data_IF_801414188470
#
_entry.id   IF_801414188470
#
_cell.length_a   1.000
_cell.length_b   1.000
_cell.length_c   1.000
_cell.angle_alpha   90.00
_cell.angle_beta   90.00
_cell.angle_gamma   90.00
#
_symmetry.space_group_name_H-M   'P 1'
#
loop_
_entity.id
_entity.type
_entity.pdbx_description
1 polymer ?
#
# COMPACT_ATOMS: atom_id res chain seq x y z
N UNK A 1 16.55 -8.24 -14.86
CA UNK A 1 15.66 -7.22 -13.70
C UNK A 1 14.16 -7.35 -14.10
N UNK A 2 13.17 -7.46 -13.31
CA UNK A 2 11.64 -7.41 -13.55
C UNK A 2 11.15 -6.53 -12.52
N UNK A 3 10.91 -5.54 -13.26
CA UNK A 3 9.74 -4.30 -12.45
C UNK A 3 8.56 -4.92 -12.58
N UNK A 4 8.26 -5.19 -11.06
CA UNK A 4 6.83 -5.84 -10.31
C UNK A 4 6.01 -4.73 -9.50
N UNK A 5 4.68 -4.59 -10.00
CA UNK A 5 3.85 -3.37 -8.99
C UNK A 5 3.39 -3.74 -8.11
N UNK A 6 2.57 -4.02 -7.08
CA UNK A 6 1.67 -4.55 -6.01
C UNK A 6 0.91 -3.10 -5.74
N UNK A 7 -0.76 -3.16 -6.03
CA UNK A 7 -1.64 -2.33 -5.95
C UNK A 7 -2.87 -2.56 -5.71
N UNK A 8 -3.36 -2.30 -4.82
CA UNK A 8 -4.79 -2.08 -4.65
C UNK A 8 -5.59 -0.95 -5.13
N UNK A 9 -6.83 -1.76 -6.41
CA UNK A 9 -7.42 -1.22 -6.97
C UNK A 9 -8.71 -1.33 -7.50
N UNK A 10 -9.58 -0.48 -7.04
CA UNK A 10 -11.19 -0.57 -7.37
C UNK A 10 -11.46 -0.55 -8.65
N UNK A 11 -12.68 -1.43 -9.59
CA UNK A 11 -12.72 -1.32 -10.82
C UNK A 11 -12.69 -0.36 -11.72
N UNK A 12 -13.26 0.61 -10.79
CA UNK A 12 -13.14 2.08 -11.71
C UNK A 12 -11.94 2.87 -11.52
N UNK A 13 -10.83 2.10 -11.28
CA UNK A 13 -9.32 2.81 -11.16
C UNK A 13 -9.06 3.57 -9.78
N UNK A 14 -9.71 3.72 -8.66
CA UNK A 14 -9.09 4.29 -7.70
C UNK A 14 -8.24 3.23 -6.69
N UNK A 15 -6.73 4.02 -6.50
CA UNK A 15 -6.00 3.11 -5.98
C UNK A 15 -6.43 3.59 -4.46
N UNK A 16 -6.05 2.79 -3.37
CA UNK A 16 -5.70 3.14 -1.71
C UNK A 16 -4.56 2.07 -1.42
N UNK A 17 -3.97 2.57 -0.08
CA UNK A 17 -3.26 2.05 0.39
C UNK A 17 -3.58 1.38 1.38
N UNK A 18 -3.39 -0.04 1.86
CA UNK A 18 -4.22 -0.83 3.04
C UNK A 18 -4.05 -0.72 4.28
N UNK A 19 -3.96 1.02 4.13
CA UNK A 19 -4.09 1.94 5.88
C UNK A 19 -2.84 1.62 6.43
N UNK A 20 -2.42 3.23 7.18
CA UNK A 20 -1.67 3.32 8.11
C UNK A 20 -2.31 4.17 9.47
N UNK A 21 -1.32 4.18 10.23
CA UNK A 21 -1.94 5.15 11.78
C UNK A 21 -2.57 6.62 11.50
N UNK A 22 -1.99 7.00 10.45
CA UNK A 22 -2.93 8.10 10.14
C UNK A 22 -4.22 8.27 10.12
N UNK A 23 -5.34 9.50 9.54
CA UNK A 23 -6.39 9.49 9.03
C UNK A 23 -6.10 9.23 7.79
N UNK A 24 -7.36 8.84 6.88
CA UNK A 24 -7.55 8.59 5.43
C UNK A 24 -7.43 10.50 4.35
N UNK A 25 -6.49 10.60 3.42
CA UNK A 25 -6.51 11.68 3.26
C UNK A 25 -8.02 12.06 2.19
N UNK A 26 -8.37 12.88 2.65
CA UNK A 26 -9.88 13.65 2.09
C UNK A 26 -9.70 14.47 0.94
N UNK A 27 -8.53 15.11 1.06
CA UNK A 27 -8.44 16.30 0.37
C UNK A 27 -9.02 15.98 -1.11
N UNK A 28 -9.80 17.50 -1.56
CA UNK A 28 -10.73 17.30 -3.27
C UNK A 28 -12.17 16.57 -2.72
N UNK A 29 -12.46 16.22 -1.66
CA UNK A 29 -13.54 15.81 -1.47
C UNK A 29 -13.52 14.33 -1.45
N UNK A 30 -12.56 13.83 -1.14
CA UNK A 30 -12.58 11.67 -0.93
C UNK A 30 -13.17 11.26 0.08
N UNK A 31 -14.23 11.53 0.08
CA UNK A 31 -15.29 10.23 1.53
C UNK A 31 -15.36 9.03 1.35
N UNK A 32 -14.74 8.56 0.43
CA UNK A 32 -14.88 6.94 0.52
C UNK A 32 -13.86 6.01 0.71
N UNK A 33 -12.71 5.85 1.91
CA UNK A 33 -11.85 5.56 1.92
C UNK A 33 -12.10 4.40 3.03
N UNK A 34 -11.18 3.29 3.18
CA UNK A 34 -11.13 1.94 4.03
C UNK A 34 -11.41 0.76 3.21
N UNK A 35 -11.49 0.74 1.72
CA UNK A 35 -11.66 -0.46 1.17
C UNK A 35 -10.92 -1.39 0.30
N UNK A 36 -9.63 -1.11 0.49
CA UNK A 36 -8.21 -1.16 0.59
C UNK A 36 -7.62 -2.38 1.72
N UNK A 37 -8.57 -2.27 2.80
CA UNK A 37 -8.27 -2.85 4.10
C UNK A 37 -8.78 -4.19 3.74
N UNK A 38 -8.13 -5.33 3.62
CA UNK A 38 -8.35 -6.56 3.13
C UNK A 38 -8.65 -7.45 4.81
N UNK A 39 -9.14 -8.63 4.77
CA UNK A 39 -9.49 -9.48 5.51
C UNK A 39 -8.09 -9.84 6.35
N UNK A 40 -7.63 -9.57 6.30
CA UNK A 40 -6.11 -9.86 6.35
C UNK A 40 -5.82 -10.97 6.84
N UNK A 41 -6.17 -12.18 6.24
CA UNK A 41 -6.01 -13.37 6.49
C UNK A 41 -4.64 -14.03 5.85
N UNK A 42 -4.22 -15.18 6.71
CA UNK A 42 -2.75 -15.64 6.58
C UNK A 42 -1.80 -15.78 5.25
N UNK A 43 -3.55 -16.37 4.49
CA UNK A 43 -2.84 -16.04 3.05
C UNK A 43 -2.45 -15.15 2.10
N UNK A 44 -3.04 -13.81 2.42
CA UNK A 44 -2.84 -12.98 1.75
C UNK A 44 -1.44 -12.27 2.11
N UNK A 45 -1.38 -12.28 3.79
CA UNK A 45 -0.66 -11.81 4.49
C UNK A 45 1.05 -12.35 4.27
N UNK A 46 0.90 -13.78 3.73
CA UNK A 46 2.22 -14.40 3.00
C UNK A 46 2.71 -14.28 1.86
N UNK A 47 1.78 -14.09 0.93
CA UNK A 47 1.96 -13.41 -0.04
C UNK A 47 2.79 -12.21 -0.02
N UNK A 48 1.94 -11.39 0.49
CA UNK A 48 2.68 -9.84 0.94
C UNK A 48 3.75 -10.02 0.97
N UNK A 49 4.06 -10.55 2.07
CA UNK A 49 5.62 -10.87 2.49
C UNK A 49 6.71 -11.09 1.52
N UNK A 50 6.37 -12.86 1.47
CA UNK A 50 6.76 -13.56 -0.08
C UNK A 50 7.00 -12.77 -1.35
N UNK A 51 6.18 -11.42 -2.01
CA UNK A 51 6.63 -10.85 -2.60
C UNK A 51 7.51 -9.57 -2.62
N UNK A 52 7.14 -8.92 -0.93
CA UNK A 52 7.85 -7.93 -0.68
C UNK A 52 9.68 -8.77 0.05
N UNK A 53 9.90 -9.85 0.49
CA UNK A 53 11.26 -10.16 0.26
C UNK A 53 12.21 -10.81 -0.57
N UNK A 54 11.04 -10.34 -2.07
CA UNK A 54 11.85 -10.88 -3.56
C UNK A 54 12.49 -9.96 -3.96
N UNK A 55 11.92 -8.13 -3.38
CA UNK A 55 12.27 -7.27 -4.18
C UNK A 55 13.67 -6.80 -3.70
N UNK A 56 14.47 -6.40 -4.56
CA UNK A 56 15.91 -6.22 -4.27
C UNK A 56 15.99 -4.36 -3.83
N UNK A 57 14.97 -3.81 -4.64
CA UNK A 57 14.51 -2.05 -3.93
C UNK A 57 12.95 -2.15 -4.11
N UNK A 58 12.60 -1.00 -3.19
CA UNK A 58 11.45 -0.47 -3.35
C UNK A 58 11.63 0.83 -4.50
N UNK A 59 10.27 1.44 -5.32
CA UNK A 59 10.50 2.13 -5.84
C UNK A 59 9.18 3.23 -5.54
N UNK A 60 8.86 4.22 -4.59
CA UNK A 60 8.26 4.48 -4.56
C UNK A 60 8.00 6.57 -4.86
N UNK A 61 6.73 7.10 -4.85
CA UNK A 61 6.59 8.35 -5.27
C UNK A 61 6.68 9.31 -3.81
N UNK A 62 6.79 10.55 -4.01
CA UNK A 62 7.25 11.01 -2.91
C UNK A 62 6.55 11.08 -1.65
N UNK A 63 5.14 11.40 -2.03
CA UNK A 63 4.07 10.90 -0.78
C UNK A 63 3.57 9.62 -0.34
N UNK A 64 3.90 8.12 -1.15
CA UNK A 64 4.19 7.31 -0.61
C UNK A 64 5.54 7.12 0.19
N UNK A 65 6.59 7.51 -0.40
CA UNK A 65 8.15 7.44 0.30
C UNK A 65 7.55 8.11 1.79
N UNK A 66 7.19 9.22 1.70
CA UNK A 66 7.17 9.89 3.33
C UNK A 66 6.18 8.97 4.35
N UNK A 67 5.10 8.50 4.04
CA UNK A 67 4.15 7.72 4.36
C UNK A 67 4.81 6.43 4.84
N UNK A 68 5.85 5.49 4.38
CA UNK A 68 6.67 4.44 4.55
C UNK A 68 7.86 4.70 5.37
N UNK A 69 8.29 5.61 4.88
CA UNK A 69 9.67 6.38 6.13
C UNK A 69 9.54 6.39 7.47
N UNK A 70 8.35 6.57 7.90
CA UNK A 70 8.16 6.50 9.28
C UNK A 70 8.36 4.71 10.20
N UNK A 71 7.91 4.15 8.93
CA UNK A 71 7.88 2.23 9.36
C UNK A 71 9.16 1.93 9.23
N UNK A 72 9.73 2.17 8.79
CA UNK A 72 11.73 1.63 8.62
C UNK A 72 12.04 1.18 10.10
N UNK A 73 12.57 0.39 10.28
CA UNK A 73 13.57 0.56 11.58
C UNK A 73 14.40 1.61 11.74
N UNK A 74 15.00 1.70 12.98
CA UNK A 74 16.47 2.48 13.08
C UNK A 74 17.74 2.15 12.37
#
# INVERSE_FOLDING_TARGET
MKLTTMTQVTIDGVMQGNGHASDEDRRNGFERGGWARGKGDNETITFINEAYQRAEAFLFGRRTYELFSSSWGP
#
